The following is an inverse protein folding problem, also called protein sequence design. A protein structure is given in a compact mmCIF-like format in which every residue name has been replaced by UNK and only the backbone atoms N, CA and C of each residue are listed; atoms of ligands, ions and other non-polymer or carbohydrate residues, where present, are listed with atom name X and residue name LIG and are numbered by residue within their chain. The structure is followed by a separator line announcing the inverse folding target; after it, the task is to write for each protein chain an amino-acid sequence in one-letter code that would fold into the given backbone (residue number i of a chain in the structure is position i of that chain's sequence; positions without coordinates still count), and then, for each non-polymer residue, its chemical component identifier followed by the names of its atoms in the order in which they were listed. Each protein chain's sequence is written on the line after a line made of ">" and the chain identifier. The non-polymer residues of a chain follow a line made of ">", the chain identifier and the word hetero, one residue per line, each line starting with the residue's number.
data_IF_986574451883
#
_entry.id   IF_986574451883
#
_cell.length_a   1.000
_cell.length_b   1.000
_cell.length_c   1.000
_cell.angle_alpha   90.00
_cell.angle_beta   90.00
_cell.angle_gamma   90.00
#
_symmetry.space_group_name_H-M   'P 1'
#
loop_
_entity.id
_entity.type
_entity.pdbx_description
1 polymer ?
#
# COMPACT_ATOMS: atom_id res chain seq x y z
N UNK A 1 -29.47 1.82 -88.39
CA UNK A 1 -28.03 1.08 -89.02
C UNK A 1 -27.74 1.51 -86.78
N UNK A 2 -27.12 0.48 -86.23
CA UNK A 2 -26.94 -1.12 -86.61
C UNK A 2 -27.20 -1.71 -85.58
N UNK A 3 -28.01 -2.98 -85.47
CA UNK A 3 -28.23 -4.53 -84.65
C UNK A 3 -27.11 -4.53 -83.34
N UNK A 4 -27.59 -5.38 -82.53
CA UNK A 4 -28.55 -6.69 -82.91
C UNK A 4 -29.39 -7.25 -81.54
N UNK A 5 -30.02 -8.08 -81.82
CA UNK A 5 -30.41 -9.44 -81.11
C UNK A 5 -29.05 -9.65 -79.80
N UNK A 6 -29.41 -10.40 -78.75
CA UNK A 6 -30.48 -11.70 -78.69
C UNK A 6 -30.77 -12.17 -76.91
N UNK A 7 -32.35 -12.31 -76.92
CA UNK A 7 -32.12 -13.94 -76.05
C UNK A 7 -31.69 -13.61 -74.50
N UNK A 8 -33.50 -14.02 -73.79
CA UNK A 8 -32.87 -14.93 -72.39
C UNK A 8 -32.60 -16.20 -72.52
N UNK A 9 -32.70 -17.26 -71.47
CA UNK A 9 -32.90 -17.63 -70.53
C UNK A 9 -32.83 -17.34 -68.99
N UNK A 10 -33.90 -17.42 -67.80
CA UNK A 10 -33.65 -17.94 -66.73
C UNK A 10 -32.93 -19.67 -66.78
N UNK A 11 -32.49 -19.56 -65.86
CA UNK A 11 -33.04 -20.39 -64.70
C UNK A 11 -32.72 -19.69 -63.14
N UNK A 12 -33.59 -20.01 -62.40
CA UNK A 12 -33.60 -20.24 -60.91
C UNK A 12 -32.49 -21.34 -60.42
N UNK A 13 -32.16 -20.66 -59.45
CA UNK A 13 -32.15 -21.19 -57.80
C UNK A 13 -30.85 -20.98 -56.51
N UNK A 14 -31.31 -20.43 -55.74
CA UNK A 14 -30.57 -20.85 -54.50
C UNK A 14 -29.43 -20.57 -54.25
N UNK A 15 -29.64 -20.05 -52.75
CA UNK A 15 -28.48 -19.65 -51.81
C UNK A 15 -27.77 -18.40 -51.45
N UNK A 16 -28.01 -17.36 -51.33
CA UNK A 16 -27.52 -16.43 -50.23
C UNK A 16 -26.47 -16.95 -49.19
N UNK A 17 -25.12 -16.30 -49.23
CA UNK A 17 -24.41 -17.06 -48.21
C UNK A 17 -24.48 -15.92 -46.86
N UNK A 18 -25.45 -16.55 -45.90
CA UNK A 18 -25.15 -15.52 -44.31
C UNK A 18 -24.10 -15.38 -43.90
N UNK A 19 -23.89 -13.89 -44.47
CA UNK A 19 -22.82 -13.11 -43.53
C UNK A 19 -22.92 -12.98 -41.82
N UNK A 20 -22.72 -13.85 -40.94
CA UNK A 20 -22.90 -14.43 -39.88
C UNK A 20 -21.75 -13.37 -39.29
N UNK A 21 -21.39 -12.25 -38.84
CA UNK A 21 -20.58 -11.38 -38.36
C UNK A 21 -20.76 -11.83 -36.93
N UNK A 22 -19.72 -12.24 -36.16
CA UNK A 22 -19.39 -12.90 -34.57
C UNK A 22 -19.44 -11.43 -34.28
N UNK A 23 -20.27 -11.22 -33.74
CA UNK A 23 -19.96 -9.36 -32.82
C UNK A 23 -18.66 -9.85 -31.52
N UNK A 24 -17.51 -9.94 -31.89
CA UNK A 24 -16.96 -10.22 -31.18
C UNK A 24 -16.66 -8.98 -29.91
N UNK A 25 -17.42 -9.32 -28.89
CA UNK A 25 -17.17 -8.40 -27.20
C UNK A 25 -15.96 -8.67 -27.03
N UNK A 26 -15.11 -7.85 -27.01
CA UNK A 26 -13.89 -7.78 -26.01
C UNK A 26 -13.89 -7.66 -25.16
N UNK A 27 -13.06 -8.01 -24.03
CA UNK A 27 -13.12 -7.85 -22.75
C UNK A 27 -11.46 -6.86 -22.40
N UNK A 28 -11.02 -6.74 -23.74
CA UNK A 28 -9.18 -6.81 -23.46
C UNK A 28 -8.63 -5.87 -22.84
N UNK A 29 -9.19 -4.36 -22.97
CA UNK A 29 -8.98 -2.94 -22.69
C UNK A 29 -8.29 -3.15 -20.93
N UNK A 30 -8.94 -3.86 -20.02
CA UNK A 30 -8.52 -3.82 -18.87
C UNK A 30 -6.95 -4.17 -18.49
N UNK A 31 -6.75 -5.49 -19.14
CA UNK A 31 -5.62 -6.27 -18.31
C UNK A 31 -4.47 -5.29 -19.16
N UNK A 32 -4.28 -4.86 -19.91
CA UNK A 32 -3.28 -3.70 -20.80
C UNK A 32 -2.79 -2.61 -19.89
N UNK A 33 -4.27 -2.05 -18.94
CA UNK A 33 -3.80 -1.18 -18.22
C UNK A 33 -2.88 -1.51 -16.94
N UNK A 34 -3.70 -2.44 -16.39
CA UNK A 34 -2.92 -2.73 -15.24
C UNK A 34 -1.54 -3.46 -15.26
N UNK A 35 -1.27 -4.31 -16.80
CA UNK A 35 0.14 -4.74 -16.98
C UNK A 35 0.74 -3.24 -17.31
N UNK A 36 0.49 -2.09 -17.64
CA UNK A 36 1.10 -1.19 -17.72
C UNK A 36 1.57 -0.29 -16.27
N UNK A 37 0.53 -0.27 -15.62
CA UNK A 37 0.63 -0.33 -14.23
C UNK A 37 1.97 -0.37 -13.17
N UNK A 38 1.59 -1.70 -13.41
CA UNK A 38 3.09 -2.40 -12.72
C UNK A 38 3.85 -2.81 -13.29
N UNK A 39 4.44 -2.81 -14.66
CA UNK A 39 5.56 -2.44 -15.32
C UNK A 39 6.31 -1.32 -14.60
N UNK A 40 5.37 0.03 -14.32
CA UNK A 40 5.67 1.31 -13.91
C UNK A 40 6.30 1.22 -12.90
N UNK A 41 5.49 0.50 -11.91
CA UNK A 41 5.53 -0.12 -9.85
C UNK A 41 7.10 -0.34 -10.29
N UNK A 42 7.35 -1.66 -11.15
CA UNK A 42 8.63 -2.64 -11.64
C UNK A 42 10.05 -1.90 -11.51
N UNK A 43 9.71 -0.47 -12.36
CA UNK A 43 10.29 0.63 -12.92
C UNK A 43 10.75 1.31 -11.82
N UNK A 44 9.87 1.82 -10.70
CA UNK A 44 9.89 2.95 -9.59
C UNK A 44 10.77 1.62 -9.14
N UNK A 45 10.67 0.71 -8.39
CA UNK A 45 11.22 -0.43 -7.31
C UNK A 45 12.97 -0.63 -7.76
N UNK A 46 13.21 -0.78 -9.00
CA UNK A 46 14.34 -0.86 -9.59
C UNK A 46 14.85 0.36 -9.43
N UNK A 47 14.70 1.54 -9.74
CA UNK A 47 14.99 3.09 -9.26
C UNK A 47 15.22 3.39 -7.72
N UNK A 48 14.32 2.52 -6.95
CA UNK A 48 13.91 2.94 -5.28
C UNK A 48 15.35 1.75 -4.97
N UNK A 49 15.62 0.71 -5.36
CA UNK A 49 16.43 0.06 -4.90
C UNK A 49 18.04 0.42 -5.32
N UNK A 50 18.27 1.01 -6.37
CA UNK A 50 19.83 1.16 -6.79
C UNK A 50 19.63 2.75 -5.36
N UNK A 51 18.39 3.77 -5.40
CA UNK A 51 19.07 4.73 -4.57
C UNK A 51 19.23 3.94 -2.83
N UNK A 52 18.99 2.64 -2.19
CA UNK A 52 19.80 1.93 -1.15
C UNK A 52 21.04 1.63 -1.33
N UNK A 53 21.77 1.63 -2.27
CA UNK A 53 23.17 0.95 -2.64
C UNK A 53 24.23 2.34 -1.64
N UNK A 54 23.40 3.47 -1.26
CA UNK A 54 24.22 4.71 -0.85
C UNK A 54 23.52 5.15 0.73
N UNK A 55 22.09 4.21 1.13
CA UNK A 55 21.26 4.78 2.03
C UNK A 55 21.61 3.72 3.13
N UNK A 56 22.32 4.33 4.20
CA UNK A 56 22.88 3.90 5.30
C UNK A 56 21.47 4.10 6.75
N UNK A 57 20.54 2.62 7.09
CA UNK A 57 19.11 3.07 7.34
C UNK A 57 19.35 2.84 9.22
N UNK A 58 18.54 3.65 10.29
CA UNK A 58 18.77 3.65 11.18
C UNK A 58 19.03 2.42 12.20
N UNK A 59 18.44 1.14 12.01
CA UNK A 59 18.68 -0.12 11.56
C UNK A 59 19.80 -0.44 11.38
N UNK A 60 21.17 -1.19 11.93
CA UNK A 60 22.42 -1.61 11.18
C UNK A 60 22.12 -2.60 11.14
N UNK A 61 23.04 -3.22 9.78
CA UNK A 61 23.00 -4.82 9.23
C UNK A 61 22.96 -5.82 9.70
N UNK A 62 23.37 -5.96 11.05
CA UNK A 62 24.10 -6.88 12.15
C UNK A 62 22.44 -7.37 12.60
N UNK A 63 21.55 -6.22 12.65
CA UNK A 63 20.54 -6.81 13.55
C UNK A 63 19.06 -6.93 12.73
N UNK A 64 19.40 -6.86 11.29
CA UNK A 64 18.37 -7.75 10.25
C UNK A 64 18.63 -8.53 10.27
N UNK A 65 20.14 -9.11 9.65
CA UNK A 65 21.10 -10.36 9.42
C UNK A 65 20.39 -11.29 10.37
N UNK A 66 20.75 -10.88 11.72
CA UNK A 66 20.23 -11.90 13.19
C UNK A 66 18.44 -12.49 12.68
N UNK A 67 17.37 -11.10 12.51
CA UNK A 67 16.21 -11.58 12.42
C UNK A 67 16.23 -12.00 10.81
N UNK A 68 16.72 -11.98 9.48
CA UNK A 68 17.13 -12.77 8.76
C UNK A 68 17.51 -14.13 9.18
N UNK A 69 18.25 -14.69 9.52
CA UNK A 69 18.79 -15.76 9.83
C UNK A 69 18.03 -16.64 10.72
N UNK A 70 17.37 -15.65 11.81
CA UNK A 70 16.28 -16.46 12.73
C UNK A 70 14.83 -17.05 11.85
N UNK A 71 14.57 -16.37 11.05
CA UNK A 71 13.46 -16.89 9.98
C UNK A 71 14.19 -17.34 8.75
N UNK A 72 14.98 -18.27 9.10
CA UNK A 72 15.71 -19.11 8.13
C UNK A 72 15.70 -18.23 6.60
N UNK A 73 15.79 -17.53 6.53
CA UNK A 73 16.17 -16.69 4.89
C UNK A 73 17.89 -16.19 4.96
N UNK A 74 18.13 -16.24 4.36
CA UNK A 74 19.98 -15.50 4.11
C UNK A 74 19.74 -14.96 2.49
N UNK A 75 20.73 -13.51 2.82
CA UNK A 75 20.19 -12.67 1.27
C UNK A 75 21.89 -12.13 1.54
N UNK A 76 22.38 -12.58 0.14
CA UNK A 76 23.47 -11.94 0.19
C UNK A 76 23.48 -10.33 -0.80
N UNK A 77 22.29 -10.00 -1.03
CA UNK A 77 22.33 -8.32 -1.67
C UNK A 77 21.89 -7.24 -0.69
N UNK A 78 22.75 -6.35 -0.26
CA UNK A 78 22.81 -5.48 0.95
C UNK A 78 21.52 -4.60 0.90
N UNK A 79 20.95 -4.13 -0.08
CA UNK A 79 20.00 -3.34 -0.77
C UNK A 79 19.04 -4.01 -0.38
N UNK A 80 18.31 -5.26 -0.74
CA UNK A 80 17.01 -5.73 0.35
C UNK A 80 17.36 -6.04 2.09
N UNK A 81 18.70 -6.40 2.66
CA UNK A 81 18.61 -6.16 3.79
C UNK A 81 18.42 -4.60 4.23
N UNK A 82 18.67 -3.53 3.42
CA UNK A 82 18.65 -1.92 3.85
C UNK A 82 16.97 -1.71 3.27
N UNK A 83 16.25 -2.67 2.09
CA UNK A 83 15.09 -2.13 2.40
C UNK A 83 14.28 -3.03 3.24
N UNK A 84 14.42 -3.87 4.08
CA UNK A 84 13.69 -4.56 4.59
C UNK A 84 13.80 -3.34 5.97
N UNK A 85 14.76 -3.37 6.27
CA UNK A 85 15.34 -2.50 7.87
C UNK A 85 14.30 -0.92 7.25
N UNK A 86 14.41 -0.35 6.22
CA UNK A 86 13.87 0.90 6.39
C UNK A 86 12.30 0.61 6.24
N UNK A 87 11.81 -0.87 5.73
CA UNK A 87 10.27 -0.74 5.64
C UNK A 87 9.97 -1.08 6.95
N UNK A 88 11.08 -1.70 8.02
CA UNK A 88 10.54 -1.42 9.12
C UNK A 88 10.32 -0.64 10.20
N UNK A 89 11.38 0.67 9.86
CA UNK A 89 11.39 1.83 10.32
C UNK A 89 10.19 2.44 9.99
N UNK A 90 9.90 2.70 8.86
CA UNK A 90 8.70 2.99 8.46
C UNK A 90 7.64 2.54 9.06
N UNK A 91 7.36 1.05 9.21
CA UNK A 91 6.06 0.85 9.80
C UNK A 91 6.39 1.22 11.62
N UNK A 92 7.16 1.23 12.55
CA UNK A 92 7.34 1.72 13.86
C UNK A 92 6.85 2.84 13.66
N UNK A 93 7.80 4.06 12.32
CA UNK A 93 7.56 5.66 12.45
C UNK A 93 5.98 5.62 11.86
N UNK A 94 4.95 4.81 11.36
CA UNK A 94 3.74 5.01 10.89
C UNK A 94 3.30 5.15 12.11
N UNK A 95 3.04 3.55 12.88
CA UNK A 95 2.46 3.46 14.19
C UNK A 95 3.03 4.51 15.43
N UNK A 96 4.15 4.77 15.29
CA UNK A 96 4.49 5.98 16.63
C UNK A 96 3.35 7.07 16.37
N UNK A 97 3.47 7.66 15.28
CA UNK A 97 2.52 8.85 14.68
C UNK A 97 1.40 8.82 15.05
N UNK A 98 0.46 7.50 14.48
CA UNK A 98 -0.68 7.79 15.36
C UNK A 98 -0.32 7.56 16.64
N UNK A 99 -0.40 6.77 17.50
CA UNK A 99 -0.04 6.76 18.65
C UNK A 99 0.75 7.93 19.40
N UNK A 100 0.68 9.08 18.84
CA UNK A 100 1.23 10.50 19.25
C UNK A 100 0.23 11.58 18.77
N UNK A 101 -0.87 11.05 17.61
CA UNK A 101 -1.82 11.75 17.39
C UNK A 101 -3.07 11.72 18.80
N UNK A 102 -2.93 9.95 19.12
CA UNK A 102 -3.79 9.75 20.20
C UNK A 102 -3.64 10.48 21.94
N UNK A 103 -2.21 10.58 21.96
CA UNK A 103 -1.52 10.73 23.07
C UNK A 103 -1.69 12.35 23.60
N UNK A 104 -1.70 13.60 21.87
CA UNK A 104 -1.90 14.93 21.93
C UNK A 104 -3.47 14.96 22.13
N UNK A 105 -4.62 14.12 21.39
CA UNK A 105 -5.91 14.20 21.82
C UNK A 105 -6.21 14.43 23.02
N UNK A 106 -6.16 13.08 24.11
CA UNK A 106 -6.11 12.59 25.44
C UNK A 106 -5.73 13.91 26.02
N UNK A 107 -4.08 14.62 25.85
CA UNK A 107 -3.29 15.42 27.21
C UNK A 107 -4.29 16.90 26.30
N UNK A 108 -4.66 16.97 25.42
CA UNK A 108 -5.58 18.36 24.92
C UNK A 108 -6.68 18.54 25.59
N UNK A 109 -7.70 17.27 25.33
CA UNK A 109 -9.07 17.27 26.19
C UNK A 109 -8.76 17.13 27.75
N UNK A 110 -7.84 16.56 28.39
CA UNK A 110 -7.85 16.85 29.95
C UNK A 110 -7.54 17.96 29.91
N UNK A 111 -6.71 18.96 29.41
CA UNK A 111 -7.00 20.44 29.71
C UNK A 111 -8.42 20.95 29.67
N UNK A 112 -9.67 20.59 29.31
CA UNK A 112 -10.98 20.83 30.06
C UNK A 112 -11.43 21.54 31.22
N UNK A 113 -11.12 20.99 31.95
CA UNK A 113 -11.14 21.11 33.69
C UNK A 113 -10.82 22.29 33.78
N UNK A 114 -11.40 23.32 33.79
CA UNK A 114 -10.71 25.15 34.43
C UNK A 114 -10.69 24.79 35.72
N UNK A 115 -10.28 24.47 36.52
CA UNK A 115 -10.36 24.75 37.44
C UNK A 115 -9.00 23.91 38.82
N UNK A 116 -7.65 24.50 37.78
CA UNK A 116 -6.73 24.40 39.23
C UNK A 116 -5.55 25.66 38.80
N UNK A 117 -5.20 26.48 39.98
CA UNK A 117 -4.96 27.58 40.08
C UNK A 117 -3.25 27.39 39.45
N UNK A 118 -3.27 28.33 38.93
CA UNK A 118 -1.47 29.27 38.22
C UNK A 118 -0.40 28.74 38.64
N UNK A 119 0.18 28.46 37.44
CA UNK A 119 1.84 27.99 38.00
C UNK A 119 2.70 26.67 36.77
N UNK A 120 2.16 25.78 37.62
CA UNK A 120 3.30 24.52 37.15
C UNK A 120 2.66 23.75 35.99
N UNK A 121 1.22 23.69 35.87
CA UNK A 121 0.55 22.62 34.70
C UNK A 121 0.72 23.24 34.04
N UNK A 122 1.00 24.69 33.16
CA UNK A 122 1.16 24.61 31.83
C UNK A 122 3.04 24.31 31.17
N UNK A 123 3.85 24.22 31.73
CA UNK A 123 4.51 23.45 31.50
C UNK A 123 4.70 21.95 31.15
N UNK A 124 3.99 21.09 31.89
CA UNK A 124 3.52 20.14 31.28
C UNK A 124 2.65 19.25 30.33
N UNK A 125 1.64 20.51 30.16
CA UNK A 125 0.75 20.14 29.03
C UNK A 125 1.66 20.11 27.61
N UNK A 126 2.93 20.62 27.62
CA UNK A 126 3.64 20.81 26.56
C UNK A 126 4.22 19.28 26.18
N UNK A 127 4.25 18.51 27.25
CA UNK A 127 4.69 16.95 27.43
C UNK A 127 3.98 15.99 26.97
N UNK A 128 3.89 15.29 25.98
CA UNK A 128 3.08 14.65 25.31
C UNK A 128 4.03 13.32 25.50
N UNK A 129 3.29 12.15 26.65
CA UNK A 129 3.79 11.37 27.04
C UNK A 129 3.24 9.81 26.31
N UNK A 130 3.78 9.43 25.38
CA UNK A 130 3.24 7.96 24.96
C UNK A 130 2.75 6.71 25.83
N UNK A 131 1.44 6.31 26.52
CA UNK A 131 1.07 5.15 26.99
C UNK A 131 0.41 4.49 26.42
N UNK A 132 0.35 3.28 27.34
CA UNK A 132 -0.41 1.74 27.03
C UNK A 132 -2.03 2.10 26.01
N UNK A 133 -2.55 3.15 27.03
CA UNK A 133 -3.95 3.69 25.96
C UNK A 133 -3.88 3.81 24.72
N UNK A 134 -2.58 4.94 24.58
CA UNK A 134 -2.29 5.50 22.96
C UNK A 134 -2.19 4.51 22.29
N UNK A 135 -0.84 3.56 22.52
CA UNK A 135 -0.37 2.29 22.00
C UNK A 135 -1.56 1.66 21.46
N UNK A 136 -2.23 0.81 22.38
CA UNK A 136 -3.37 -0.09 22.56
C UNK A 136 -4.50 0.64 21.14
N UNK A 137 -4.49 1.87 21.70
CA UNK A 137 -5.46 2.29 20.27
C UNK A 137 -5.28 2.69 18.75
N UNK A 138 -3.59 2.99 18.64
CA UNK A 138 -2.94 2.90 17.50
C UNK A 138 -3.02 1.65 16.94
N UNK A 139 -2.42 0.53 17.72
CA UNK A 139 -2.61 -0.65 17.36
C UNK A 139 -3.68 -1.44 16.87
N UNK A 140 -5.11 -1.45 17.68
CA UNK A 140 -6.49 -1.58 16.95
C UNK A 140 -6.69 -1.34 15.99
N UNK A 141 -6.45 -0.17 15.69
CA UNK A 141 -6.63 0.25 13.71
C UNK A 141 -5.78 -0.30 12.55
N UNK A 142 -4.68 -1.60 13.64
CA UNK A 142 -3.74 -2.34 12.83
C UNK A 142 -4.45 -3.69 12.88
N UNK A 143 -5.30 -3.72 14.00
CA UNK A 143 -5.86 -5.22 14.25
C UNK A 143 -4.81 -5.83 15.02
N UNK A 144 -4.17 -5.02 16.15
CA UNK A 144 -3.54 -6.18 16.58
C UNK A 144 -3.57 -5.71 18.12
N UNK A 145 -4.35 -6.60 19.19
CA UNK A 145 -4.52 -6.31 20.10
C UNK A 145 -3.66 -6.28 21.39
N UNK A 146 -3.22 -5.43 22.36
CA UNK A 146 -2.72 -5.16 23.03
C UNK A 146 -2.99 -5.09 24.14
N UNK A 147 -4.01 -5.71 25.06
CA UNK A 147 -4.61 -5.59 26.33
C UNK A 147 -3.81 -5.75 27.38
N UNK A 148 -3.31 -4.83 28.26
CA UNK A 148 -3.05 -5.16 29.34
C UNK A 148 -3.86 -4.68 30.14
N UNK A 149 -3.75 -5.87 31.44
CA UNK A 149 -4.81 -5.72 32.69
C UNK A 149 -4.43 -4.62 33.61
N UNK A 150 -5.15 -3.55 33.85
CA UNK A 150 -4.29 -2.59 35.31
C UNK A 150 -3.68 -3.53 36.60
N UNK A 151 -3.90 -4.53 37.09
CA UNK A 151 -4.26 -5.11 37.79
C UNK A 151 -4.24 -6.89 37.60
N UNK A 152 -3.32 -7.73 38.32
CA UNK A 152 -3.70 -8.68 38.42
C UNK A 152 -4.76 -9.06 40.01
N UNK A 153 -5.91 -9.59 39.82
CA UNK A 153 -6.59 -10.20 40.95
C UNK A 153 -6.20 -12.03 40.95
#
# INVERSE_FOLDING_TARGET
>A
MSQGQFAYPLPSDVAQPSNSNPSTSQPAQTQSRQAAEDARKDRTLAEFLLLLDDYEPLIPNEVTDYYLQRVGFECEDVRLRRLLSLAAQKFVSDIAADAYQHARIRTNAAGGRRNQPFGSAAKDRTRTTLTMDDLSAALAEYGINARKPDFYM
#
